data_IF_824704593271
#
_entry.id   IF_824704593271
#
_cell.length_a   1.000
_cell.length_b   1.000
_cell.length_c   1.000
_cell.angle_alpha   90.00
_cell.angle_beta   90.00
_cell.angle_gamma   90.00
#
_symmetry.space_group_name_H-M   'P 1'
#
loop_
_entity.id
_entity.type
_entity.pdbx_description
1 polymer ?
#
# COMPACT_ATOMS: atom_id res chain seq x y z
N UNK A 1 -7.47 -17.38 28.12
CA UNK A 1 -8.30 -17.15 27.19
C UNK A 1 -8.09 -15.41 27.03
N UNK A 2 -6.88 -15.72 25.73
CA UNK A 2 -6.41 -14.20 25.32
C UNK A 2 -7.76 -13.24 24.76
N UNK A 3 -7.50 -11.99 24.81
CA UNK A 3 -8.66 -11.15 24.43
C UNK A 3 -8.53 -11.70 23.20
N UNK A 4 -9.69 -11.27 22.62
CA UNK A 4 -10.25 -11.41 20.97
C UNK A 4 -10.22 -9.98 21.07
N UNK A 5 -8.74 -9.55 19.87
CA UNK A 5 -8.76 -8.55 19.17
C UNK A 5 -10.44 -8.08 18.45
N UNK A 6 -11.10 -6.76 18.78
CA UNK A 6 -12.19 -7.16 18.46
C UNK A 6 -12.29 -6.88 16.70
N UNK A 7 -12.65 -7.21 15.62
CA UNK A 7 -13.02 -7.43 14.58
C UNK A 7 -12.71 -6.18 14.04
N UNK A 8 -12.13 -5.20 13.50
CA UNK A 8 -11.92 -4.41 12.49
C UNK A 8 -13.29 -4.06 11.81
N UNK A 9 -14.39 -3.65 11.15
CA UNK A 9 -15.38 -2.99 10.27
C UNK A 9 -15.01 -2.49 8.80
N UNK A 10 -14.36 -2.56 7.82
CA UNK A 10 -14.31 -2.68 6.64
C UNK A 10 -15.62 -2.48 5.85
N UNK A 11 -16.28 -1.06 5.07
CA UNK A 11 -16.91 -0.89 4.13
C UNK A 11 -16.27 -0.66 3.27
N UNK A 12 -16.53 -1.39 1.84
CA UNK A 12 -16.28 -1.08 0.69
C UNK A 12 -17.73 -0.93 -0.11
N UNK A 13 -17.56 0.80 -0.06
CA UNK A 13 -18.56 1.56 -0.82
C UNK A 13 -18.70 0.95 -2.54
N UNK A 14 -19.75 0.11 -2.84
CA UNK A 14 -19.61 -0.07 -4.52
C UNK A 14 -20.85 1.55 -5.12
N UNK A 15 -20.02 2.85 -5.69
CA UNK A 15 -21.34 3.59 -6.15
C UNK A 15 -21.62 3.12 -7.61
N UNK A 16 -22.81 3.44 -7.96
CA UNK A 16 -22.91 3.31 -9.37
C UNK A 16 -22.06 3.11 -10.94
N UNK A 17 -22.56 2.00 -11.65
CA UNK A 17 -20.86 1.43 -12.15
C UNK A 17 -19.06 1.45 -11.82
N UNK A 18 -19.35 0.81 -10.48
CA UNK A 18 -18.36 0.57 -9.99
C UNK A 18 -17.39 -0.39 -10.70
N UNK A 19 -16.36 0.07 -10.97
CA UNK A 19 -15.32 -1.51 -11.52
C UNK A 19 -15.27 -2.80 -10.49
N UNK A 20 -15.69 -3.90 -10.90
CA UNK A 20 -16.55 -4.78 -10.22
C UNK A 20 -14.74 -5.68 -9.29
N UNK A 21 -13.49 -5.43 -10.54
CA UNK A 21 -12.14 -6.18 -10.17
C UNK A 21 -11.74 -5.33 -9.02
N UNK A 22 -11.90 -3.50 -8.52
CA UNK A 22 -11.43 -2.73 -7.71
C UNK A 22 -12.80 -3.18 -6.11
N UNK A 23 -13.94 -3.32 -6.75
CA UNK A 23 -14.84 -3.56 -5.71
C UNK A 23 -14.59 -5.17 -4.88
N UNK A 24 -14.18 -5.90 -5.70
CA UNK A 24 -13.55 -7.58 -5.33
C UNK A 24 -12.16 -7.70 -4.72
N UNK A 25 -11.36 -6.29 -4.95
CA UNK A 25 -9.82 -6.79 -4.31
C UNK A 25 -9.59 -6.41 -2.62
N UNK A 26 -10.61 -5.83 -1.88
CA UNK A 26 -10.79 -5.84 -0.46
C UNK A 26 -11.00 -7.31 0.10
N UNK A 27 -11.93 -7.38 -0.60
CA UNK A 27 -12.46 -8.99 0.26
C UNK A 27 -11.43 -9.50 -0.20
N UNK A 28 -11.14 -10.12 -1.47
CA UNK A 28 -10.27 -10.82 -1.54
C UNK A 28 -8.54 -10.69 -0.71
N UNK A 29 -8.40 -9.52 -0.33
CA UNK A 29 -6.61 -9.64 0.58
C UNK A 29 -7.33 -9.80 1.96
N UNK A 30 -8.54 -8.44 2.11
CA UNK A 30 -8.99 -8.60 3.41
C UNK A 30 -9.70 -9.49 4.90
N UNK A 31 -9.96 -10.40 3.74
CA UNK A 31 -11.06 -11.52 4.21
C UNK A 31 -10.01 -12.73 4.31
N UNK A 32 -8.97 -12.67 3.99
CA UNK A 32 -8.13 -13.62 3.66
C UNK A 32 -7.88 -14.39 5.62
N UNK A 33 -7.90 -15.81 5.33
CA UNK A 33 -7.99 -16.31 6.77
C UNK A 33 -6.55 -16.77 7.66
N UNK A 34 -5.77 -15.70 6.94
CA UNK A 34 -4.57 -15.47 7.72
C UNK A 34 -3.95 -14.00 8.23
N UNK A 35 -5.20 -13.53 7.98
CA UNK A 35 -5.70 -12.26 8.51
C UNK A 35 -7.38 -12.20 8.80
N UNK A 36 -7.46 -12.45 10.13
CA UNK A 36 -8.61 -12.78 10.47
C UNK A 36 -8.85 -11.73 11.83
N UNK A 37 -8.66 -10.72 11.00
CA UNK A 37 -8.98 -9.46 11.98
C UNK A 37 -10.34 -8.46 10.97
N UNK A 38 -10.29 -8.52 9.89
CA UNK A 38 -11.12 -7.73 8.86
C UNK A 38 -12.88 -8.17 8.80
N UNK A 39 -13.62 -7.24 9.54
CA UNK A 39 -15.31 -8.17 8.64
C UNK A 39 -15.43 -6.68 7.21
N UNK A 40 -15.62 -7.69 6.27
CA UNK A 40 -15.27 -6.27 4.94
C UNK A 40 -16.84 -6.84 4.95
N UNK A 41 -18.05 -5.54 4.29
CA UNK A 41 -19.18 -5.54 3.94
C UNK A 41 -19.19 -4.49 2.92
N UNK A 42 -19.84 -4.96 1.73
CA UNK A 42 -20.28 -4.45 0.43
C UNK A 42 -21.40 -3.48 0.79
N UNK A 43 -21.02 -1.92 0.33
CA UNK A 43 -21.94 -0.89 1.10
C UNK A 43 -22.35 -0.63 -0.44
N UNK A 44 -23.67 0.08 -0.67
CA UNK A 44 -24.46 0.76 -1.89
C UNK A 44 -24.84 2.07 -0.79
N UNK A 45 -25.34 2.92 -1.66
CA UNK A 45 -26.63 3.98 -1.00
C UNK A 45 -27.36 3.37 -0.72
N UNK A 46 -27.87 2.14 -0.55
CA UNK A 46 -28.78 1.44 -0.61
C UNK A 46 -28.62 0.14 -0.36
N UNK A 47 -28.80 -0.97 0.08
CA UNK A 47 -28.95 -2.32 0.14
C UNK A 47 -29.62 -2.81 -1.26
N UNK A 48 -29.16 -3.45 -1.86
CA UNK A 48 -29.44 -4.31 -2.93
C UNK A 48 -28.38 -3.98 -4.29
N UNK A 49 -28.67 -4.32 -5.67
CA UNK A 49 -28.04 -4.47 -6.49
C UNK A 49 -26.99 -3.19 -6.96
N UNK A 50 -26.02 -3.26 -7.33
CA UNK A 50 -25.50 -2.05 -7.96
C UNK A 50 -24.38 -2.46 -9.13
N UNK A 51 -25.05 -1.20 -10.03
CA UNK A 51 -24.21 -1.88 -11.60
C UNK A 51 -23.17 -1.98 -11.76
N UNK A 52 -22.08 -2.51 -12.32
CA UNK A 52 -20.84 -2.28 -12.65
C UNK A 52 -20.20 -2.42 -13.97
N UNK A 53 -19.26 -2.14 -14.36
CA UNK A 53 -18.75 -1.25 -15.67
C UNK A 53 -18.36 -3.37 -16.23
N UNK A 54 -18.79 -3.96 -15.78
CA UNK A 54 -18.07 -5.46 -16.33
C UNK A 54 -19.40 -5.88 -16.92
N UNK A 55 -20.38 -5.35 -17.01
CA UNK A 55 -22.17 -6.02 -17.22
C UNK A 55 -22.83 -6.66 -16.57
N UNK A 56 -22.59 -7.10 -15.26
CA UNK A 56 -23.00 -7.55 -14.29
C UNK A 56 -23.18 -7.00 -13.07
N UNK A 57 -24.18 -7.02 -12.07
CA UNK A 57 -24.45 -5.91 -10.91
C UNK A 57 -23.70 -6.93 -9.83
N UNK A 58 -22.92 -5.92 -8.50
CA UNK A 58 -23.07 -6.96 -7.55
C UNK A 58 -24.14 -6.37 -6.44
N UNK A 59 -24.07 -7.14 -5.06
CA UNK A 59 -24.74 -7.23 -4.46
C UNK A 59 -24.66 -6.21 -3.36
N UNK A 60 -25.07 -5.13 -3.10
CA UNK A 60 -24.68 -4.58 -1.63
C UNK A 60 -25.32 -5.10 -0.64
N UNK A 61 -24.88 -5.26 0.63
CA UNK A 61 -25.27 -6.32 1.79
C UNK A 61 -25.88 -5.07 2.60
N UNK A 62 -25.23 -4.31 2.71
CA UNK A 62 -26.04 -2.64 3.35
C UNK A 62 -25.96 -1.31 2.73
N UNK A 63 -26.47 -0.20 3.04
CA UNK A 63 -26.20 0.77 2.84
C UNK A 63 -25.32 2.04 3.65
N UNK A 64 -25.23 3.63 3.99
CA UNK A 64 -24.78 4.61 3.95
C UNK A 64 -24.09 4.06 5.15
N UNK A 65 -25.36 3.83 6.82
CA UNK A 65 -25.62 3.36 7.98
C UNK A 65 -24.11 2.75 8.15
N UNK A 66 -24.10 1.47 7.27
CA UNK A 66 -22.86 0.60 7.38
C UNK A 66 -21.09 1.56 6.88
N UNK A 67 -21.62 2.75 6.27
CA UNK A 67 -20.37 3.29 5.78
C UNK A 67 -20.15 4.09 7.08
N UNK A 68 -20.89 4.72 7.36
CA UNK A 68 -20.69 6.14 8.48
C UNK A 68 -20.10 4.91 9.69
N UNK A 69 -21.00 3.61 9.94
CA UNK A 69 -20.46 2.78 11.35
C UNK A 69 -18.75 2.28 11.22
N UNK A 70 -18.42 1.95 9.99
CA UNK A 70 -17.15 1.24 9.54
C UNK A 70 -15.70 1.67 10.21
N UNK A 71 -15.03 1.19 10.55
CA UNK A 71 -13.26 1.66 11.09
C UNK A 71 -12.50 1.99 10.05
N UNK A 72 -12.72 1.29 8.86
CA UNK A 72 -12.15 1.30 7.34
C UNK A 72 -13.06 1.44 6.66
N UNK A 73 -13.45 3.19 5.49
CA UNK A 73 -14.09 2.83 4.04
C UNK A 73 -13.19 2.82 3.14
N UNK A 74 -13.46 2.02 2.22
CA UNK A 74 -12.75 1.55 0.90
C UNK A 74 -13.83 2.26 -0.10
N UNK A 75 -13.02 3.56 -1.05
CA UNK A 75 -13.93 3.75 -2.33
C UNK A 75 -13.34 3.41 -3.66
N UNK A 76 -13.89 1.97 -3.96
CA UNK A 76 -13.37 1.77 -5.40
C UNK A 76 -13.92 2.71 -6.41
N UNK A 77 -12.96 2.70 -7.97
CA UNK A 77 -13.35 3.66 -9.09
C UNK A 77 -14.91 3.05 -9.31
N UNK A 78 -16.00 3.66 -10.00
CA UNK A 78 -17.08 4.14 -10.37
C UNK A 78 -17.08 5.54 -11.75
N UNK A 79 -18.10 4.71 -12.61
CA UNK A 79 -17.92 5.98 -14.03
C UNK A 79 -18.20 6.97 -13.94
N UNK A 80 -18.83 7.97 -13.19
CA UNK A 80 -19.17 8.99 -12.65
C UNK A 80 -17.87 10.08 -12.39
N UNK A 81 -17.25 9.40 -12.12
CA UNK A 81 -15.92 10.43 -12.08
C UNK A 81 -15.49 10.90 -13.24
N UNK A 82 -15.39 11.95 -13.77
CA UNK A 82 -14.95 13.41 -11.96
C UNK A 82 -16.22 13.82 -11.39
N UNK A 83 -17.59 13.22 -11.93
CA UNK A 83 -18.25 13.83 -10.94
C UNK A 83 -18.68 13.34 -9.60
N UNK A 84 -18.80 14.64 -8.70
CA UNK A 84 -18.89 14.28 -7.39
C UNK A 84 -20.09 13.67 -7.24
N UNK A 85 -19.98 12.42 -6.30
CA UNK A 85 -20.89 11.36 -5.51
C UNK A 85 -22.58 12.30 -5.29
N UNK A 86 -23.39 12.00 -4.88
CA UNK A 86 -24.47 13.13 -4.74
C UNK A 86 -24.19 13.04 -3.31
N UNK A 87 -24.72 14.09 -2.54
CA UNK A 87 -24.63 15.01 -1.04
C UNK A 87 -24.42 13.72 -0.43
N UNK A 88 -25.39 12.76 -0.02
CA UNK A 88 -25.59 11.63 1.20
C UNK A 88 -24.51 11.03 1.07
N UNK A 89 -23.69 10.89 0.03
CA UNK A 89 -22.61 10.03 -0.08
C UNK A 89 -21.04 10.78 0.39
N UNK A 90 -21.18 11.50 0.50
CA UNK A 90 -20.00 12.63 0.38
C UNK A 90 -20.43 13.23 2.14
N UNK A 91 -21.66 13.23 2.55
CA UNK A 91 -21.94 13.18 4.33
C UNK A 91 -21.50 12.29 5.04
N UNK A 92 -21.81 11.08 4.15
CA UNK A 92 -21.57 9.58 4.67
C UNK A 92 -19.69 9.38 4.94
N UNK A 93 -19.24 9.82 3.70
CA UNK A 93 -17.80 9.74 3.56
C UNK A 93 -16.97 10.87 4.89
N UNK A 94 -17.76 12.22 5.02
CA UNK A 94 -17.26 13.02 6.36
C UNK A 94 -17.66 12.28 7.37
N UNK A 95 -19.05 11.99 7.58
CA UNK A 95 -19.34 11.65 9.05
C UNK A 95 -18.21 10.09 9.54
N UNK A 96 -17.93 9.29 8.67
CA UNK A 96 -17.09 8.39 9.05
C UNK A 96 -15.98 8.87 9.38
N UNK A 97 -15.13 9.58 8.54
CA UNK A 97 -13.96 10.22 8.77
C UNK A 97 -13.88 11.23 9.74
N UNK A 98 -14.79 11.81 10.31
CA UNK A 98 -14.59 12.55 11.68
C UNK A 98 -15.15 11.89 13.04
N UNK A 99 -15.73 10.75 12.94
CA UNK A 99 -15.42 9.74 13.87
C UNK A 99 -14.35 8.98 14.16
N UNK A 100 -13.33 8.95 13.25
CA UNK A 100 -11.60 8.30 13.53
C UNK A 100 -11.76 7.50 12.05
N UNK A 101 -12.60 7.15 11.64
CA UNK A 101 -12.58 6.32 10.12
C UNK A 101 -11.14 6.39 9.31
N UNK A 102 -10.70 5.35 8.91
CA UNK A 102 -9.53 5.60 7.95
C UNK A 102 -10.43 5.41 6.64
N UNK A 103 -9.90 6.38 5.90
CA UNK A 103 -10.99 6.42 4.21
C UNK A 103 -9.83 6.17 3.62
N UNK A 104 -9.75 5.08 2.35
CA UNK A 104 -9.13 4.92 1.46
C UNK A 104 -9.58 4.77 0.10
N UNK A 105 -9.00 5.50 -0.86
CA UNK A 105 -9.40 5.56 -2.41
C UNK A 105 -8.91 4.16 -3.14
N UNK A 106 -9.24 4.03 -4.55
CA UNK A 106 -8.71 2.90 -5.48
C UNK A 106 -9.20 3.77 -6.49
N UNK A 107 -8.07 3.85 -7.70
CA UNK A 107 -8.25 4.67 -9.14
C UNK A 107 -8.93 5.97 -8.61
N UNK A 108 -10.14 6.16 -9.65
CA UNK A 108 -10.51 7.85 -9.40
C UNK A 108 -11.72 7.51 -8.51
N UNK A 109 -12.07 6.69 -7.67
CA UNK A 109 -12.43 6.44 -6.32
C UNK A 109 -11.83 8.01 -5.45
N UNK A 110 -10.64 8.15 -5.35
CA UNK A 110 -10.08 9.48 -5.43
C UNK A 110 -11.18 11.00 -5.48
N UNK A 111 -11.54 11.07 -6.33
CA UNK A 111 -12.57 11.86 -6.87
C UNK A 111 -13.69 12.74 -6.02
N UNK A 112 -13.92 10.97 -5.01
CA UNK A 112 -15.36 10.97 -4.45
C UNK A 112 -14.40 11.63 -2.80
N UNK A 113 -13.20 11.48 -2.47
CA UNK A 113 -12.41 11.47 -1.33
C UNK A 113 -12.30 13.28 -1.50
N UNK A 114 -11.93 13.87 -2.52
CA UNK A 114 -11.52 15.20 -2.80
C UNK A 114 -12.95 15.82 -2.94
N UNK A 115 -13.77 15.68 -3.34
CA UNK A 115 -15.24 15.87 -3.36
C UNK A 115 -16.05 16.20 -1.96
N UNK A 116 -15.27 15.28 -1.26
CA UNK A 116 -15.87 15.36 0.11
C UNK A 116 -14.86 16.13 1.69
N UNK A 117 -14.01 16.57 0.33
CA UNK A 117 -12.64 17.76 1.20
C UNK A 117 -11.64 16.90 1.80
N UNK A 118 -11.67 15.68 2.13
CA UNK A 118 -10.98 15.01 2.90
C UNK A 118 -9.33 15.08 2.31
N UNK A 119 -9.04 15.05 0.85
CA UNK A 119 -8.12 15.16 0.49
C UNK A 119 -7.46 17.04 0.39
N UNK A 120 -7.98 18.08 0.79
CA UNK A 120 -7.37 19.36 1.45
C UNK A 120 -5.89 19.91 1.78
N UNK A 121 -4.63 19.80 0.80
CA UNK A 121 -3.45 20.18 1.41
C UNK A 121 -2.78 18.92 2.06
N UNK A 122 -3.40 17.54 1.06
CA UNK A 122 -2.73 16.19 1.54
C UNK A 122 -1.85 16.08 -0.10
N UNK A 123 -1.14 15.39 0.43
CA UNK A 123 -0.83 14.27 -0.98
C UNK A 123 -2.10 13.49 -0.99
N UNK A 124 -2.03 12.89 -2.52
CA UNK A 124 -3.31 11.84 -3.33
C UNK A 124 -1.98 11.62 -4.57
N UNK A 125 -2.67 9.91 -4.72
CA UNK A 125 -2.75 9.95 -6.12
C UNK A 125 -4.00 9.25 -6.53
N UNK A 126 -3.94 9.03 -7.81
CA UNK A 126 -5.32 8.39 -8.65
C UNK A 126 -4.84 7.72 -9.58
N UNK A 127 -5.58 6.95 -10.94
CA UNK A 127 -5.07 6.49 -11.64
C UNK A 127 -3.94 7.09 -12.93
N UNK A 128 -3.28 7.17 -13.27
CA UNK A 128 -2.74 8.16 -14.15
C UNK A 128 -3.22 8.98 -15.04
N UNK A 129 -4.30 8.02 -15.76
CA UNK A 129 -4.51 8.78 -16.70
C UNK A 129 -6.04 9.76 -16.35
N UNK A 130 -6.28 10.29 -15.03
CA UNK A 130 -6.86 11.24 -14.44
C UNK A 130 -6.58 11.62 -13.32
N UNK A 131 -4.83 12.31 -12.92
CA UNK A 131 -4.13 12.81 -12.71
C UNK A 131 -4.49 13.81 -12.76
N UNK A 132 -3.90 14.75 -13.74
CA UNK A 132 -4.10 16.05 -14.32
C UNK A 132 -5.19 16.41 -14.61
N UNK A 133 -6.23 15.79 -14.14
CA UNK A 133 -8.00 16.14 -14.36
C UNK A 133 -8.21 16.36 -12.68
N UNK A 134 -7.99 15.06 -11.64
CA UNK A 134 -7.90 15.51 -10.09
C UNK A 134 -7.63 16.68 -9.66
N UNK A 135 -6.18 17.02 -10.24
CA UNK A 135 -5.47 18.54 -10.11
C UNK A 135 -5.97 19.51 -9.86
N UNK A 136 -6.13 19.60 -11.85
CA UNK A 136 -6.94 20.87 -12.19
C UNK A 136 -8.52 20.85 -11.42
N UNK A 137 -9.11 19.96 -10.66
CA UNK A 137 -10.75 19.92 -10.43
C UNK A 137 -10.13 20.26 -8.25
N UNK A 138 -9.11 19.55 -8.24
CA UNK A 138 -9.06 20.00 -6.78
C UNK A 138 -7.98 20.37 -6.12
N UNK A 139 -7.45 21.74 -6.62
CA UNK A 139 -6.12 22.69 -6.42
C UNK A 139 -5.71 22.29 -5.28
N UNK A 140 -6.38 22.77 -3.99
CA UNK A 140 -5.72 22.34 -2.60
C UNK A 140 -5.07 20.70 -2.39
N UNK A 141 -5.16 19.93 -3.66
CA UNK A 141 -5.00 18.47 -3.22
C UNK A 141 -3.79 18.39 -4.23
N UNK A 142 -2.56 17.66 -3.52
CA UNK A 142 -1.10 17.40 -4.00
C UNK A 142 -1.23 16.26 -4.71
N UNK A 143 -1.36 16.41 -6.03
CA UNK A 143 -1.69 15.10 -6.62
C UNK A 143 -0.50 14.45 -7.21
N UNK A 144 -0.06 13.08 -7.05
CA UNK A 144 1.33 12.28 -7.01
C UNK A 144 1.28 11.22 -8.30
N UNK A 145 1.06 11.53 -9.56
CA UNK A 145 0.64 10.25 -10.35
C UNK A 145 1.78 9.53 -10.76
N UNK A 146 3.17 9.38 -9.78
CA UNK A 146 4.01 8.55 -10.26
C UNK A 146 4.38 7.26 -9.50
N UNK A 147 3.21 7.06 -8.19
CA UNK A 147 3.53 6.49 -7.16
C UNK A 147 1.82 5.34 -7.29
N UNK A 148 1.92 4.40 -6.70
CA UNK A 148 1.12 3.25 -6.61
C UNK A 148 0.05 3.29 -5.77
N UNK A 149 0.58 4.10 -4.35
CA UNK A 149 -0.16 4.65 -3.33
C UNK A 149 0.39 5.79 -2.43
N UNK A 150 -0.65 6.70 -1.72
CA UNK A 150 -0.10 7.50 -0.92
C UNK A 150 -0.53 6.81 0.31
N UNK A 151 -0.03 7.58 1.70
CA UNK A 151 -0.62 7.20 2.54
C UNK A 151 -0.27 8.04 3.54
N UNK A 152 -1.35 9.03 3.96
CA UNK A 152 -1.30 10.17 4.77
C UNK A 152 -1.70 10.24 6.31
N UNK A 153 -1.72 8.23 6.81
CA UNK A 153 -2.05 8.08 8.38
C UNK A 153 -4.16 7.76 8.56
N UNK A 154 -4.62 9.04 7.88
CA UNK A 154 -6.44 8.75 8.46
C UNK A 154 -7.02 8.20 7.10
N UNK A 155 -6.01 9.12 5.99
CA UNK A 155 -6.59 8.89 4.14
C UNK A 155 -5.13 8.36 3.58
N UNK A 156 -5.64 7.39 2.79
CA UNK A 156 -5.21 6.46 1.75
C UNK A 156 -5.69 6.18 0.26
N UNK A 157 -4.78 6.89 -0.75
CA UNK A 157 -5.15 6.91 -2.02
C UNK A 157 -4.15 5.95 -2.94
N UNK A 158 -5.35 5.02 -3.83
CA UNK A 158 -4.00 4.29 -4.43
C UNK A 158 -4.53 4.43 -6.41
N UNK A 159 -3.55 4.25 -6.77
CA UNK A 159 -3.69 4.63 -8.03
C UNK A 159 -4.71 3.63 -9.16
N UNK A 160 -5.25 2.55 -8.32
CA UNK A 160 -6.23 2.11 -8.89
C UNK A 160 -5.72 0.59 -9.55
N UNK A 161 -6.65 -0.35 -10.09
CA UNK A 161 -6.27 -1.98 -11.09
C UNK A 161 -5.59 -2.86 -9.78
N UNK A 162 -4.45 -3.07 -10.26
CA UNK A 162 -3.70 -4.04 -9.65
C UNK A 162 -3.08 -3.13 -8.42
N UNK A 163 -2.44 -1.86 -8.16
CA UNK A 163 -2.38 -1.22 -7.08
C UNK A 163 -3.07 -1.11 -5.82
N UNK A 164 -4.48 -1.09 -6.09
CA UNK A 164 -5.59 -1.51 -5.11
C UNK A 164 -4.85 -2.76 -4.31
N UNK A 165 -4.53 -3.54 -4.72
CA UNK A 165 -4.25 -5.12 -3.96
C UNK A 165 -2.89 -4.46 -3.34
N UNK A 166 -1.97 -3.68 -3.50
CA UNK A 166 -1.09 -3.33 -2.76
C UNK A 166 -1.21 -2.16 -1.90
N UNK A 167 -2.64 -1.94 -1.72
CA UNK A 167 -2.98 -0.48 -1.05
C UNK A 167 -3.57 -1.39 0.38
N UNK A 168 -4.18 -2.40 0.03
CA UNK A 168 -5.04 -3.34 1.18
C UNK A 168 -4.19 -4.27 1.70
N UNK A 169 -2.74 -4.96 0.34
CA UNK A 169 -1.64 -5.82 1.63
C UNK A 169 -1.01 -4.26 2.53
N UNK A 170 -0.57 -3.27 2.24
CA UNK A 170 -0.58 -2.20 2.73
C UNK A 170 -1.47 -1.91 4.28
N UNK A 171 -2.61 -1.97 4.19
CA UNK A 171 -3.45 -1.99 5.14
C UNK A 171 -2.98 -3.17 6.27
N UNK A 172 -3.23 -4.52 5.87
CA UNK A 172 -2.51 -5.61 6.65
C UNK A 172 -1.30 -5.56 7.13
N UNK A 173 -0.07 -4.92 6.66
CA UNK A 173 1.46 -4.67 7.10
C UNK A 173 1.30 -3.85 7.71
N UNK A 174 0.10 -2.77 8.12
CA UNK A 174 0.04 -1.60 9.02
C UNK A 174 -0.92 -2.15 10.55
N UNK A 175 -1.71 -2.80 9.94
CA UNK A 175 -2.60 -3.40 11.44
C UNK A 175 -2.63 -4.67 11.77
N UNK A 176 -1.42 -5.67 11.08
CA UNK A 176 -1.17 -6.87 11.22
C UNK A 176 0.42 -7.44 11.40
N UNK A 177 0.98 -6.29 10.45
CA UNK A 177 2.39 -6.43 10.43
C UNK A 177 2.74 -7.59 9.42
N UNK A 178 4.17 -7.48 8.89
CA UNK A 178 4.81 -7.61 7.61
C UNK A 178 4.28 -9.28 7.03
N UNK A 179 4.75 -10.36 8.22
CA UNK A 179 4.66 -11.81 8.08
C UNK A 179 3.08 -11.56 7.90
N UNK A 180 2.04 -10.92 8.50
CA UNK A 180 0.87 -11.68 7.89
C UNK A 180 0.02 -10.69 6.87
N UNK A 181 0.66 -10.07 6.49
CA UNK A 181 0.48 -9.26 5.17
C UNK A 181 1.66 -10.33 3.92
N UNK A 182 2.65 -10.81 3.78
CA UNK A 182 3.36 -11.12 3.17
C UNK A 182 2.38 -12.77 3.08
N UNK A 183 2.24 -13.48 4.00
CA UNK A 183 1.08 -14.77 4.00
C UNK A 183 -0.21 -14.53 3.38
N UNK A 184 -0.81 -13.36 3.31
CA UNK A 184 -2.18 -12.96 2.60
C UNK A 184 -1.46 -12.45 0.81
N UNK A 185 -0.54 -12.03 1.03
CA UNK A 185 0.12 -11.99 -0.74
C UNK A 185 0.49 -13.11 -1.31
N UNK A 186 0.99 -14.18 -0.58
CA UNK A 186 1.36 -15.35 -1.31
C UNK A 186 0.16 -16.31 -1.54
N UNK A 187 -0.59 -16.14 -0.61
CA UNK A 187 -1.94 -16.98 -0.80
C UNK A 187 -3.09 -16.49 -2.13
N UNK A 188 -2.70 -15.47 -2.43
CA UNK A 188 -3.23 -14.44 -3.36
C UNK A 188 -2.66 -14.74 -4.91
N UNK A 189 -1.20 -15.02 -4.64
CA UNK A 189 -0.10 -15.03 -5.75
C UNK A 189 0.13 -13.49 -6.48
N UNK A 190 0.05 -12.63 -5.47
CA UNK A 190 0.51 -11.16 -5.62
C UNK A 190 2.15 -10.92 -5.19
N UNK A 191 3.01 -9.70 -5.54
CA UNK A 191 3.70 -9.72 -4.81
C UNK A 191 3.84 -9.37 -3.61
N UNK A 192 5.09 -9.89 -2.78
CA UNK A 192 4.62 -9.72 -1.41
C UNK A 192 5.02 -8.59 -0.92
N UNK A 193 5.40 -7.44 -1.80
CA UNK A 193 5.85 -6.12 -1.46
C UNK A 193 5.96 -5.38 -2.74
N UNK A 194 5.27 -4.34 -2.72
CA UNK A 194 5.78 -3.11 -3.82
C UNK A 194 5.83 -1.98 -3.15
N UNK A 195 6.68 -1.45 -3.39
CA UNK A 195 6.68 -0.02 -2.29
C UNK A 195 5.91 0.76 -2.79
N UNK A 196 5.02 1.62 -2.10
CA UNK A 196 3.99 2.62 -2.35
C UNK A 196 4.39 3.58 -3.44
N UNK A 197 5.91 3.71 -3.47
CA UNK A 197 6.40 4.79 -3.78
C UNK A 197 6.89 4.29 -5.51
N UNK A 198 6.89 2.93 -6.00
CA UNK A 198 6.59 2.13 -7.17
C UNK A 198 6.09 3.34 -8.17
N UNK A 199 6.60 3.63 -9.59
CA UNK A 199 5.41 4.12 -10.58
C UNK A 199 4.69 3.29 -11.05
N UNK A 200 3.49 3.73 -11.49
CA UNK A 200 2.16 3.18 -12.04
C UNK A 200 3.10 2.94 -13.53
N UNK A 201 2.66 1.57 -14.27
CA UNK A 201 3.15 1.34 -15.38
C UNK A 201 2.21 2.18 -16.44
N UNK A 202 3.03 3.60 -16.53
CA UNK A 202 2.37 4.40 -17.64
C UNK A 202 3.13 3.91 -18.93
N UNK A 203 2.24 3.67 -20.13
CA UNK A 203 2.63 3.68 -21.52
C UNK A 203 2.19 5.44 -21.89
N UNK A 204 3.88 6.55 -21.73
CA UNK A 204 3.37 7.38 -21.61
C UNK A 204 4.47 7.75 -23.46
N UNK A 205 3.07 7.91 -24.25
CA UNK A 205 3.56 8.27 -25.19
C UNK A 205 3.99 9.61 -25.42
N UNK A 206 5.59 9.78 -25.34
CA UNK A 206 6.07 10.83 -25.32
C UNK A 206 7.71 10.24 -25.94
N UNK A 207 8.53 10.93 -27.01
CA UNK A 207 9.43 10.23 -27.21
C UNK A 207 10.73 9.94 -26.14
N UNK A 208 11.09 9.00 -26.02
CA UNK A 208 12.88 8.42 -25.82
C UNK A 208 13.52 9.28 -24.04
N UNK A 209 12.70 8.19 -23.13
CA UNK A 209 13.72 7.42 -22.52
C UNK A 209 13.26 7.10 -21.33
N UNK A 210 13.26 5.73 -21.16
CA UNK A 210 13.25 4.91 -19.57
C UNK A 210 11.62 4.65 -19.20
N UNK A 211 11.65 3.24 -19.32
CA UNK A 211 10.92 2.46 -18.34
C UNK A 211 11.67 2.42 -17.22
N UNK A 212 11.00 2.48 -16.05
CA UNK A 212 11.80 2.90 -14.71
C UNK A 212 14.08 2.05 -14.41
N UNK A 213 14.41 3.10 -14.66
CA UNK A 213 15.70 2.73 -15.29
C UNK A 213 16.73 1.72 -13.99
N UNK A 214 15.84 2.26 -12.96
CA UNK A 214 16.34 1.53 -11.59
C UNK A 214 15.96 -0.15 -11.22
N UNK A 215 14.15 0.02 -11.67
CA UNK A 215 14.09 -1.23 -11.67
C UNK A 215 14.75 -2.57 -11.42
N UNK A 216 15.23 -2.96 -12.23
CA UNK A 216 16.23 -4.05 -12.34
C UNK A 216 17.36 -3.94 -11.91
N UNK A 217 17.91 -2.38 -11.45
CA UNK A 217 18.68 -2.50 -10.41
C UNK A 217 18.70 -2.98 -9.05
N UNK A 218 17.17 -2.31 -8.99
CA UNK A 218 16.82 -2.73 -7.22
C UNK A 218 16.30 -3.98 -7.49
N UNK A 219 15.92 -4.83 -8.22
CA UNK A 219 15.49 -6.27 -8.37
C UNK A 219 16.83 -7.50 -8.18
N UNK A 220 17.63 -6.90 -9.20
CA UNK A 220 18.84 -7.45 -8.83
C UNK A 220 19.73 -7.23 -7.16
N UNK A 221 19.59 -6.42 -6.81
CA UNK A 221 20.29 -5.81 -5.42
C UNK A 221 19.56 -6.22 -4.03
N UNK A 222 18.19 -6.82 -4.76
CA UNK A 222 17.43 -7.38 -3.92
C UNK A 222 17.91 -9.01 -3.65
N UNK A 223 18.65 -9.67 -4.38
CA UNK A 223 19.08 -11.02 -4.43
C UNK A 223 20.37 -10.93 -4.05
N UNK A 224 21.24 -10.31 -4.09
CA UNK A 224 22.25 -9.70 -3.51
C UNK A 224 22.84 -8.81 -2.33
N UNK A 225 21.67 -9.37 -1.55
CA UNK A 225 21.50 -8.21 -0.08
C UNK A 225 22.32 -8.60 0.57
N UNK A 226 22.84 -9.96 0.92
CA UNK A 226 23.84 -10.77 1.52
C UNK A 226 25.62 -10.57 1.30
N UNK A 227 25.87 -9.91 0.14
CA UNK A 227 27.00 -9.79 -0.28
C UNK A 227 27.39 -8.57 0.14
N UNK A 228 28.66 -7.80 0.11
CA UNK A 228 28.96 -5.92 1.04
C UNK A 228 28.40 -5.06 -0.22
N UNK A 229 27.43 -5.21 -0.73
CA UNK A 229 26.72 -4.66 -2.03
C UNK A 229 26.86 -3.21 -1.65
N UNK A 230 27.83 -2.12 -2.59
CA UNK A 230 27.62 -0.92 -2.29
C UNK A 230 27.02 0.19 -3.15
N UNK A 231 27.60 1.11 -3.15
CA UNK A 231 26.15 2.50 -3.63
C UNK A 231 26.97 2.33 -4.95
N UNK A 232 28.07 2.47 -5.03
CA UNK A 232 29.19 2.24 -6.59
C UNK A 232 28.78 1.26 -7.09
N UNK A 233 28.58 -0.13 -6.41
CA UNK A 233 28.16 -1.42 -7.28
C UNK A 233 26.23 -1.45 -7.97
N UNK A 234 25.62 -0.58 -7.09
CA UNK A 234 24.09 0.06 -8.04
C UNK A 234 24.78 0.46 -9.15
N UNK A 235 25.43 1.63 -8.89
CA UNK A 235 25.91 2.95 -10.02
C UNK A 235 26.31 1.85 -11.17
N UNK A 236 27.20 0.89 -10.60
CA UNK A 236 27.69 -0.09 -11.92
C UNK A 236 27.03 -0.75 -12.83
N UNK A 237 26.08 -1.80 -11.79
CA UNK A 237 24.88 -2.43 -12.71
C UNK A 237 24.15 -1.21 -13.78
N UNK A 238 23.69 -0.47 -13.02
CA UNK A 238 22.31 0.67 -13.71
C UNK A 238 23.64 1.29 -15.05
N UNK A 239 24.91 1.14 -14.87
CA UNK A 239 25.49 1.76 -15.99
C UNK A 239 25.24 3.86 -15.89
N UNK A 240 25.30 3.70 -14.91
CA UNK A 240 25.26 4.97 -14.37
C UNK A 240 26.37 5.67 -13.43
N UNK A 241 26.97 6.75 -13.36
CA UNK A 241 27.45 8.09 -12.36
C UNK A 241 26.66 7.63 -11.18
N UNK A 242 27.44 7.68 -9.91
CA UNK A 242 27.04 7.69 -8.67
C UNK A 242 26.11 9.00 -8.29
N UNK A 243 26.22 9.64 -8.80
CA UNK A 243 25.68 11.50 -8.79
C UNK A 243 23.86 11.12 -9.68
N UNK A 244 24.42 10.50 -10.78
CA UNK A 244 22.98 9.83 -11.50
C UNK A 244 22.05 9.16 -10.81
N UNK A 245 22.77 8.50 -10.56
CA UNK A 245 22.27 6.83 -9.42
C UNK A 245 21.58 7.65 -8.39
N UNK A 246 21.92 8.30 -7.42
CA UNK A 246 21.42 9.23 -6.40
C UNK A 246 19.92 9.96 -6.64
N UNK A 247 20.14 11.10 -7.82
CA UNK A 247 19.00 11.69 -8.17
C UNK A 247 17.82 10.72 -8.51
N UNK A 248 18.18 10.04 -9.15
CA UNK A 248 17.51 8.88 -9.75
C UNK A 248 16.86 8.33 -8.62
N UNK A 249 17.25 7.50 -7.74
CA UNK A 249 17.13 6.91 -6.78
C UNK A 249 16.10 7.98 -5.57
N UNK A 250 16.74 9.09 -5.38
CA UNK A 250 15.58 9.86 -5.13
C UNK A 250 14.38 10.27 -5.46
N UNK A 251 14.71 10.27 -7.17
CA UNK A 251 13.16 10.71 -7.62
C UNK A 251 12.28 9.28 -7.92
N UNK A 252 12.69 8.45 -7.76
CA UNK A 252 11.75 6.89 -7.64
C UNK A 252 11.78 6.75 -6.65
N UNK A 253 12.62 6.60 -5.63
CA UNK A 253 11.66 6.09 -4.44
C UNK A 253 11.71 7.19 -2.81
N UNK A 254 11.92 8.16 -3.04
CA UNK A 254 11.96 9.34 -1.85
C UNK A 254 13.31 9.25 -0.97
N UNK A 255 14.41 8.61 -1.69
CA UNK A 255 15.30 7.74 -0.56
C UNK A 255 16.32 7.98 -1.61
N UNK A 256 17.37 8.25 -1.19
CA UNK A 256 19.23 7.94 -1.62
C UNK A 256 19.27 6.33 -1.46
N UNK A 257 20.30 6.15 -2.29
CA UNK A 257 20.24 4.65 -2.80
C UNK A 257 21.22 3.64 -1.50
N UNK A 258 21.64 4.33 -0.74
CA UNK A 258 22.64 4.12 0.90
C UNK A 258 21.21 3.50 1.68
N UNK A 259 20.27 4.72 1.82
CA UNK A 259 19.18 4.51 2.64
C UNK A 259 17.83 3.48 2.17
N UNK A 260 17.82 3.37 0.82
CA UNK A 260 16.92 2.14 0.42
C UNK A 260 17.99 1.00 0.91
N UNK A 261 19.18 0.54 0.23
CA UNK A 261 19.66 -0.33 0.59
C UNK A 261 19.91 -1.10 2.27
N UNK A 262 20.03 0.03 3.22
CA UNK A 262 19.87 -0.10 4.38
C UNK A 262 18.41 -0.32 5.01
N UNK A 263 17.31 0.10 4.28
CA UNK A 263 15.71 -0.41 4.67
C UNK A 263 15.79 -2.06 3.82
N UNK A 264 16.49 -2.48 2.78
CA UNK A 264 15.96 -3.42 2.33
C UNK A 264 16.79 -4.40 2.65
N UNK A 265 18.08 -4.35 3.47
CA UNK A 265 18.66 -5.27 4.30
C UNK A 265 17.94 -5.27 5.80
N UNK A 266 17.14 -4.51 6.60
CA UNK A 266 16.42 -4.18 7.69
C UNK A 266 15.34 -5.23 7.24
N UNK A 267 14.76 -5.40 6.47
CA UNK A 267 13.36 -6.11 5.70
C UNK A 267 13.86 -7.73 5.59
N UNK A 268 15.41 -7.79 4.95
CA UNK A 268 15.56 -9.28 4.98
C UNK A 268 16.21 -9.89 5.95
N UNK A 269 16.60 -8.99 7.35
CA UNK A 269 16.50 -9.35 8.68
C UNK A 269 15.34 -9.94 9.43
N UNK A 270 14.34 -8.81 9.01
CA UNK A 270 13.02 -9.14 9.55
C UNK A 270 12.74 -11.12 8.77
N UNK A 271 12.68 -11.13 7.53
CA UNK A 271 12.44 -12.26 7.12
C UNK A 271 13.15 -13.66 8.14
N UNK A 272 14.78 -13.22 7.55
CA UNK A 272 15.47 -14.03 8.68
C UNK A 272 15.17 -14.54 9.65
N UNK A 273 14.92 -13.46 10.85
CA UNK A 273 14.28 -13.69 12.60
C UNK A 273 13.34 -14.28 12.45
N UNK A 274 11.76 -14.54 11.45
CA UNK A 274 10.61 -14.82 11.64
C UNK A 274 11.21 -16.39 11.31
N UNK A 275 11.73 -16.78 10.01
CA UNK A 275 12.02 -18.46 9.57
C UNK A 275 13.17 -18.61 10.08
N UNK A 276 13.64 -18.19 10.56
CA UNK A 276 14.82 -18.86 11.07
C UNK A 276 15.23 -18.84 12.61
N UNK A 277 16.21 -19.89 13.09
CA UNK A 277 16.47 -20.25 14.55
C UNK A 277 17.68 -19.36 14.64
N UNK A 278 18.48 -18.98 13.45
CA UNK A 278 20.03 -18.51 13.33
C UNK A 278 20.28 -17.51 14.87
N UNK A 279 21.21 -17.57 15.32
CA UNK A 279 22.02 -16.56 15.83
C UNK A 279 21.91 -14.70 15.10
N UNK A 280 21.95 -13.97 16.12
CA UNK A 280 21.90 -12.71 15.72
C UNK A 280 22.82 -12.26 14.59
N UNK A 281 24.26 -12.41 14.82
CA UNK A 281 25.50 -12.69 14.35
C UNK A 281 25.23 -13.28 12.85
N UNK A 282 24.98 -14.57 12.81
CA UNK A 282 24.22 -14.73 11.58
C UNK A 282 23.40 -14.11 10.59
N UNK A 283 22.37 -14.07 11.22
CA UNK A 283 20.98 -12.82 10.54
C UNK A 283 21.49 -11.80 10.11
N UNK A 284 23.00 -11.18 11.40
CA UNK A 284 23.25 -9.59 10.41
C UNK A 284 24.64 -10.11 9.17
N UNK A 285 25.13 -10.90 9.22
CA UNK A 285 25.63 -11.68 8.25
C UNK A 285 25.07 -11.61 6.42
N UNK A 286 23.83 -12.70 6.93
CA UNK A 286 23.18 -12.89 5.76
C UNK A 286 22.13 -11.61 5.32
N UNK A 287 22.33 -10.80 6.16
CA UNK A 287 21.22 -9.52 5.49
C UNK A 287 21.70 -8.27 5.22
N UNK A 288 23.15 -8.69 5.41
CA UNK A 288 24.30 -8.07 4.85
C UNK A 288 24.14 -6.36 5.39
N UNK A 289 23.98 -6.65 7.09
CA UNK A 289 23.84 -5.66 7.96
C UNK A 289 25.68 -6.06 8.29
N UNK A 290 26.20 -6.92 7.99
CA UNK A 290 27.16 -7.26 8.98
C UNK A 290 27.85 -7.38 9.99
N UNK A 291 27.24 -7.14 11.09
CA UNK A 291 27.54 -7.23 12.35
C UNK A 291 26.15 -7.09 12.98
N UNK A 292 26.39 -7.67 14.16
CA UNK A 292 24.90 -7.33 15.05
C UNK A 292 24.93 -6.49 15.65
N UNK A 293 25.79 -5.37 15.92
CA UNK A 293 26.01 -4.03 16.80
C UNK A 293 25.54 -3.25 15.43
N UNK A 294 26.12 -3.44 14.58
CA UNK A 294 24.92 -3.08 12.94
C UNK A 294 23.83 -2.79 12.43
N UNK A 295 23.14 -4.38 12.71
CA UNK A 295 22.10 -4.56 12.71
C UNK A 295 21.34 -4.21 13.75
N UNK A 296 21.38 -3.95 15.06
CA UNK A 296 20.69 -3.68 16.09
C UNK A 296 20.54 -2.14 15.88
N UNK A 297 21.61 -1.59 15.46
CA UNK A 297 21.22 0.22 15.25
C UNK A 297 19.99 0.36 14.74
N UNK A 298 20.49 -0.23 13.10
CA UNK A 298 19.43 -0.05 12.19
C UNK A 298 17.90 -0.42 12.06
N UNK A 299 17.90 -1.37 12.62
CA UNK A 299 16.44 -2.31 12.99
C UNK A 299 15.83 -1.54 14.22
N UNK A 300 16.86 -1.40 14.83
CA UNK A 300 16.14 -0.59 16.12
C UNK A 300 15.40 0.87 15.64
N UNK A 301 16.11 1.60 14.54
CA UNK A 301 15.79 3.08 13.83
C UNK A 301 14.70 2.76 12.97
N UNK A 302 14.61 2.12 12.23
CA UNK A 302 13.44 1.31 11.44
C UNK A 302 12.23 0.96 11.68
N UNK A 303 12.50 -0.21 12.86
CA UNK A 303 11.83 -1.12 13.35
C UNK A 303 11.14 -0.78 14.45
N UNK A 304 11.87 0.07 15.75
CA UNK A 304 10.98 0.57 16.85
C UNK A 304 11.55 -0.02 17.80
N UNK A 305 11.71 -1.81 17.74
CA UNK A 305 12.56 -2.51 18.15
C UNK A 305 13.58 -3.08 18.51
N UNK A 306 14.32 -4.27 18.96
CA UNK A 306 15.48 -5.02 19.39
C UNK A 306 15.17 -6.13 18.58
N UNK A 307 15.84 -6.64 17.70
CA UNK A 307 16.31 -7.70 16.96
C UNK A 307 15.57 -9.06 17.57
N UNK A 308 16.34 -9.28 18.90
CA UNK A 308 15.52 -10.16 19.44
C UNK A 308 13.98 -9.89 20.61
N UNK A 309 13.60 -9.46 20.50
CA UNK A 309 12.45 -8.48 21.14
C UNK A 309 11.41 -9.56 19.71
N UNK A 310 12.09 -8.58 18.69
CA UNK A 310 11.23 -9.14 17.23
C UNK A 310 10.68 -10.47 17.30
N UNK A 311 12.11 -11.04 17.24
CA UNK A 311 11.89 -12.68 17.22
C UNK A 311 10.81 -13.16 18.23
N UNK A 312 11.06 -12.55 19.36
CA UNK A 312 10.12 -13.53 21.07
C UNK A 312 8.69 -12.72 20.29
N UNK A 313 8.29 -12.12 19.61
CA UNK A 313 7.08 -11.51 20.03
C UNK A 313 6.36 -12.65 18.07
N UNK A 314 7.38 -13.05 17.38
CA UNK A 314 7.45 -13.57 16.01
C UNK A 314 7.70 -15.53 16.36
N UNK A 315 8.51 -15.74 17.24
CA UNK A 315 8.75 -16.49 17.49
C UNK A 315 7.76 -18.07 17.93
N UNK A 316 6.69 -17.52 18.69
CA UNK A 316 5.92 -17.71 19.39
C UNK A 316 4.48 -17.72 18.26
N UNK A 317 4.55 -17.77 17.31
CA UNK A 317 3.08 -17.83 16.47
C UNK A 317 3.05 -19.22 15.90
N UNK A 318 2.28 -20.21 15.87
CA UNK A 318 2.08 -21.02 15.34
C UNK A 318 2.02 -21.34 14.35
N UNK A 319 3.14 -22.17 13.56
CA UNK A 319 3.51 -22.67 12.17
C UNK A 319 1.69 -23.64 11.66
#
# INVERSE_FOLDING_TARGET
MSPTVDAQDVAVLALPQALPMEVGMPFQVLTSRTAEHYRVTLCGRRPGPVPTTGGFPVVAQAGLEAVVAADTVIVPAYRTAPEPPPDDVLDALRTAHARGARIMSICVGAFALAAAGLLDGRRATTHWAHADQLAAQYPLVRVDADVLFVDEGDVITSAGVASGIDACLHLVRTDLGAAVANRVARAIVAAPHRDGGQAQFIARDTPTHTASALAATRAWALEHLHEPLTVADLARHARMSARTLARAFDAETGRSPLRWLTAARVDRARDLLERTAWSTDRVAHESGLGTAANMRLHFHRQVGVSPSDYRRTFANAPT
#
